data_IF_872290601375
#
_entry.id   IF_872290601375
#
_cell.length_a   1.000
_cell.length_b   1.000
_cell.length_c   1.000
_cell.angle_alpha   90.00
_cell.angle_beta   90.00
_cell.angle_gamma   90.00
#
_symmetry.space_group_name_H-M   'P 1'
#
loop_
_entity.id
_entity.type
_entity.pdbx_description
1 polymer ?
#
# COMPACT_ATOMS: atom_id res chain seq x y z
N UNK A 1 10.48 10.05 39.44
CA UNK A 1 9.30 10.04 38.59
C UNK A 1 9.33 9.83 37.55
N UNK A 2 9.11 8.34 36.96
CA UNK A 2 9.50 7.65 35.43
C UNK A 2 8.74 7.56 35.15
N UNK A 3 8.51 9.07 33.20
CA UNK A 3 7.17 8.91 32.72
C UNK A 3 7.23 7.34 32.11
N UNK A 4 6.55 6.83 31.60
CA UNK A 4 6.50 5.58 30.68
C UNK A 4 5.44 6.36 30.09
N UNK A 5 6.21 6.75 28.68
CA UNK A 5 5.05 7.30 27.50
C UNK A 5 5.09 5.58 27.00
N UNK A 6 3.40 5.84 26.90
CA UNK A 6 2.71 4.44 26.33
C UNK A 6 2.54 5.27 24.85
N UNK A 7 3.45 4.43 23.66
CA UNK A 7 3.45 4.56 22.58
C UNK A 7 2.36 3.71 22.17
N UNK A 8 0.88 3.92 21.65
CA UNK A 8 -0.06 3.49 21.40
C UNK A 8 0.51 2.66 20.21
N UNK A 9 0.80 1.54 19.93
CA UNK A 9 1.23 1.04 18.40
C UNK A 9 -0.24 0.61 17.45
N UNK A 10 -0.73 1.23 16.76
CA UNK A 10 -2.17 0.76 15.81
C UNK A 10 -1.85 -0.12 15.07
N UNK A 11 -2.00 -1.31 15.15
CA UNK A 11 -1.47 -2.30 14.23
C UNK A 11 -2.34 -2.24 13.23
N UNK A 12 -2.28 -1.77 11.78
CA UNK A 12 -2.87 -1.94 10.81
C UNK A 12 -3.43 -3.99 10.51
N UNK A 13 -4.35 -3.97 10.39
CA UNK A 13 -4.89 -5.29 9.77
C UNK A 13 -4.43 -5.58 8.59
N UNK A 14 -3.45 -7.08 8.24
CA UNK A 14 -3.60 -7.00 6.41
C UNK A 14 -4.69 -7.21 5.62
N UNK A 15 -4.49 -6.85 4.31
CA UNK A 15 -5.05 -6.93 3.46
C UNK A 15 -5.12 -7.28 2.32
N UNK A 16 -5.93 -8.11 1.64
CA UNK A 16 -5.69 -9.23 0.50
C UNK A 16 -6.46 -8.30 -0.23
N UNK A 17 -5.99 -8.11 -1.67
CA UNK A 17 -6.70 -7.77 -3.01
C UNK A 17 -6.34 -8.70 -3.99
N UNK A 18 -7.01 -9.30 -4.19
CA UNK A 18 -6.98 -10.21 -5.24
C UNK A 18 -5.71 -11.05 -5.48
N UNK A 19 -4.66 -10.85 -6.06
CA UNK A 19 -2.99 -11.84 -6.05
C UNK A 19 -2.17 -11.09 -4.84
N UNK A 20 -2.68 -9.94 -4.36
CA UNK A 20 -2.18 -9.05 -3.74
C UNK A 20 -2.06 -9.10 -2.35
N UNK A 21 -1.58 -9.47 -1.22
CA UNK A 21 -1.32 -9.40 -0.06
C UNK A 21 -0.70 -7.99 0.66
N UNK A 22 -1.40 -6.99 1.12
CA UNK A 22 -0.94 -6.39 1.67
C UNK A 22 -0.36 -5.93 3.86
N UNK A 23 0.84 -6.73 3.84
CA UNK A 23 1.07 -6.60 4.63
C UNK A 23 1.89 -5.37 6.04
N UNK A 24 1.26 -5.22 6.72
CA UNK A 24 1.88 -3.83 7.51
C UNK A 24 2.75 -4.34 8.28
N UNK A 25 4.01 -4.05 8.04
CA UNK A 25 5.09 -4.52 8.88
C UNK A 25 5.74 -3.71 10.34
N UNK A 26 6.02 -4.24 11.24
CA UNK A 26 6.38 -3.47 12.76
C UNK A 26 7.24 -2.45 12.33
N UNK A 27 7.73 -2.00 11.40
CA UNK A 27 8.41 -0.69 10.93
C UNK A 27 7.67 0.04 10.06
N UNK A 28 6.39 -0.10 10.08
CA UNK A 28 5.64 1.02 10.03
C UNK A 28 5.50 1.17 8.45
N UNK A 29 6.23 0.34 7.49
CA UNK A 29 6.19 0.32 6.25
C UNK A 29 5.70 -1.00 5.53
N UNK A 30 4.58 -0.49 4.46
CA UNK A 30 4.06 -2.04 3.82
C UNK A 30 5.12 -2.90 3.41
N UNK A 31 4.10 -4.05 3.43
CA UNK A 31 4.72 -5.57 2.61
C UNK A 31 4.00 -5.38 1.24
N UNK A 32 4.05 -5.31 0.06
CA UNK A 32 3.58 -5.88 -1.12
C UNK A 32 3.82 -7.12 -1.59
N UNK A 33 2.74 -8.07 -1.40
CA UNK A 33 3.39 -9.88 -1.71
C UNK A 33 4.54 -10.40 -1.07
N UNK A 34 5.11 -9.58 0.47
CA UNK A 34 6.30 -9.67 1.16
C UNK A 34 7.28 -9.00 0.46
N UNK A 35 7.07 -8.23 -0.56
CA UNK A 35 8.33 -7.31 -0.81
C UNK A 35 8.28 -6.12 -0.40
N UNK A 36 9.03 -5.24 0.16
CA UNK A 36 8.85 -4.10 0.89
C UNK A 36 9.05 -3.02 -0.69
N UNK A 37 8.19 -2.17 -0.79
CA UNK A 37 8.26 -0.86 -2.10
C UNK A 37 9.58 -0.02 -1.82
N UNK A 38 9.94 0.07 -2.89
CA UNK A 38 10.91 1.55 -3.39
C UNK A 38 10.62 2.71 -2.52
N UNK A 39 9.31 3.01 -2.78
CA UNK A 39 8.89 4.42 -2.36
C UNK A 39 7.57 4.11 -1.68
N UNK A 40 7.85 4.99 -0.72
CA UNK A 40 6.34 5.18 -0.20
C UNK A 40 5.73 6.61 0.26
N UNK A 41 4.23 7.08 -0.26
CA UNK A 41 3.73 8.06 -0.45
C UNK A 41 2.42 8.33 0.19
N UNK A 42 2.13 8.77 1.55
CA UNK A 42 1.31 8.45 2.30
C UNK A 42 -0.08 9.91 2.19
N UNK A 43 -1.04 10.12 2.09
CA UNK A 43 -2.22 11.13 2.09
C UNK A 43 -3.20 10.41 3.07
N UNK A 44 -3.58 11.33 3.71
CA UNK A 44 -4.78 11.34 4.42
C UNK A 44 -6.12 11.98 3.74
N UNK A 45 -6.99 11.09 3.44
CA UNK A 45 -8.18 12.08 2.56
C UNK A 45 -8.93 12.63 3.23
N UNK A 46 -8.87 12.37 4.29
CA UNK A 46 -9.55 13.62 5.53
C UNK A 46 -9.10 14.07 6.16
N UNK A 47 -9.49 13.84 7.79
CA UNK A 47 -8.27 14.13 8.62
C UNK A 47 -7.58 13.54 8.87
N UNK A 48 -5.83 14.49 9.52
CA UNK A 48 -4.98 13.99 9.73
C UNK A 48 -4.96 13.22 10.58
N UNK A 49 -3.82 11.66 10.51
CA UNK A 49 -4.21 10.58 11.20
C UNK A 49 -5.66 9.87 11.24
N UNK A 50 -6.33 9.67 9.90
CA UNK A 50 -7.87 9.08 9.93
C UNK A 50 -7.63 8.00 9.02
N UNK A 51 -6.82 7.11 9.68
CA UNK A 51 -6.38 5.59 9.11
C UNK A 51 -7.44 5.08 7.94
N UNK A 52 -8.26 5.20 8.45
CA UNK A 52 -10.14 4.41 7.88
C UNK A 52 -10.34 5.77 6.21
N UNK A 53 -9.45 6.97 5.82
CA UNK A 53 -9.44 7.49 4.74
C UNK A 53 -8.53 7.93 4.89
N UNK A 54 -7.30 7.00 3.96
CA UNK A 54 -5.93 7.17 3.99
C UNK A 54 -5.34 6.28 2.52
N UNK A 55 -4.45 7.15 1.57
CA UNK A 55 -4.13 6.78 0.14
C UNK A 55 -2.45 6.37 0.63
N UNK A 56 -2.40 5.37 -0.02
CA UNK A 56 -0.89 5.17 0.04
C UNK A 56 -0.69 5.07 -1.31
N UNK A 57 0.51 5.26 -1.96
CA UNK A 57 0.88 5.49 -3.38
C UNK A 57 2.78 4.77 -3.24
N UNK A 58 2.60 3.42 -3.66
CA UNK A 58 3.62 3.11 -3.68
C UNK A 58 4.45 2.64 -5.24
N UNK A 59 5.52 2.05 -5.33
CA UNK A 59 6.26 2.05 -6.35
C UNK A 59 7.22 0.88 -6.01
N UNK A 60 7.22 -0.03 -7.16
CA UNK A 60 7.96 -1.55 -6.76
C UNK A 60 8.55 -1.78 -8.15
N UNK A 61 10.00 -1.67 -7.97
CA UNK A 61 10.51 -2.79 -9.00
C UNK A 61 10.56 -4.32 -8.83
N UNK A 62 10.32 -4.52 -10.39
CA UNK A 62 10.34 -6.13 -10.54
C UNK A 62 11.14 -6.72 -10.78
N UNK A 63 11.06 -8.27 -11.05
CA UNK A 63 12.48 -9.01 -11.69
C UNK A 63 12.38 -8.48 -12.68
N UNK A 64 11.80 -8.10 -13.30
CA UNK A 64 12.10 -7.87 -14.93
C UNK A 64 12.54 -6.38 -15.17
N UNK A 65 14.07 -6.82 -15.57
CA UNK A 65 14.42 -4.94 -16.32
C UNK A 65 13.54 -4.15 -17.13
N UNK A 66 13.52 -2.88 -16.36
CA UNK A 66 12.71 -2.00 -16.97
C UNK A 66 11.16 -1.77 -16.95
N UNK A 67 10.74 -2.65 -16.05
CA UNK A 67 9.34 -2.97 -15.32
C UNK A 67 9.23 -2.48 -14.12
N UNK A 68 8.57 -1.24 -13.48
CA UNK A 68 8.00 -1.10 -12.02
C UNK A 68 6.55 -1.20 -12.64
N UNK A 69 5.78 -1.14 -10.91
CA UNK A 69 4.39 -1.55 -10.49
C UNK A 69 4.76 -0.27 -9.51
N UNK A 70 3.17 0.92 -10.13
CA UNK A 70 3.09 1.58 -9.32
C UNK A 70 1.79 0.79 -8.54
N UNK A 71 1.61 1.43 -7.31
CA UNK A 71 0.50 0.84 -6.16
C UNK A 71 -0.45 1.60 -5.82
N UNK A 72 -1.33 2.07 -6.28
CA UNK A 72 -2.39 3.03 -5.31
C UNK A 72 -3.56 2.00 -4.20
N UNK A 73 -3.37 2.06 -3.23
CA UNK A 73 -3.92 1.52 -1.90
C UNK A 73 -4.61 2.65 -1.28
N UNK A 74 -6.36 2.29 -1.49
CA UNK A 74 -7.01 3.77 -0.94
C UNK A 74 -8.19 2.60 -0.06
N UNK A 75 -7.67 3.36 1.23
CA UNK A 75 -8.99 3.08 2.28
C UNK A 75 -9.54 4.52 2.56
N UNK A 76 -11.66 4.03 1.55
CA UNK A 76 -12.18 4.80 2.19
C UNK A 76 -13.42 4.83 2.92
N UNK A 77 -14.18 5.23 3.83
CA UNK A 77 -15.08 4.98 4.87
C UNK A 77 -14.70 3.35 5.03
N UNK A 78 -13.49 2.70 5.58
CA UNK A 78 -13.82 1.31 6.05
C UNK A 78 -13.53 0.25 4.61
N UNK A 79 -13.45 0.77 3.66
CA UNK A 79 -13.23 -0.39 2.27
C UNK A 79 -11.95 0.14 1.84
N UNK A 80 -11.62 -0.73 1.21
CA UNK A 80 -10.20 -0.65 0.69
C UNK A 80 -9.91 -1.27 -1.11
N UNK A 81 -9.35 -0.35 -1.37
CA UNK A 81 -9.40 -0.71 -3.25
C UNK A 81 -7.67 -0.77 -3.49
N UNK A 82 -7.14 -1.88 -4.56
CA UNK A 82 -6.11 -1.67 -4.73
C UNK A 82 -5.88 -1.28 -6.56
N UNK A 83 -5.23 -0.38 -7.01
CA UNK A 83 -5.10 -0.16 -8.11
C UNK A 83 -4.19 0.01 -8.37
N UNK A 84 -3.65 -0.64 -9.46
CA UNK A 84 -2.18 -1.83 -10.19
C UNK A 84 -1.80 -1.42 -11.16
N UNK A 85 -0.77 -0.68 -11.19
CA UNK A 85 -0.22 -0.30 -13.25
C UNK A 85 1.08 -0.85 -13.49
N UNK A 86 1.46 -1.24 -14.33
CA UNK A 86 2.45 -1.69 -14.84
C UNK A 86 3.74 -0.71 -15.45
N UNK A 87 4.42 -0.11 -14.91
CA UNK A 87 5.18 0.78 -15.45
C UNK A 87 6.00 0.20 -16.48
N UNK A 88 6.01 0.31 -17.83
CA UNK A 88 7.05 -0.11 -18.51
C UNK A 88 8.25 1.20 -18.84
N UNK A 89 9.34 0.54 -19.15
CA UNK A 89 10.78 1.77 -19.33
C UNK A 89 10.64 2.40 -21.21
N UNK A 90 9.56 1.37 -21.79
CA UNK A 90 9.31 1.99 -22.78
C UNK A 90 7.98 2.62 -23.54
N UNK A 91 8.13 3.25 -24.48
CA UNK A 91 6.88 4.51 -25.54
C UNK A 91 6.00 3.68 -25.96
N UNK A 92 6.46 2.42 -26.29
CA UNK A 92 5.60 1.83 -27.37
C UNK A 92 4.66 0.63 -26.94
N UNK A 93 5.15 0.36 -25.28
CA UNK A 93 4.18 -0.74 -25.20
C UNK A 93 2.60 -0.33 -24.13
N UNK A 94 1.49 -0.60 -24.27
CA UNK A 94 0.47 -0.10 -23.99
C UNK A 94 0.91 -0.35 -21.95
N UNK A 95 0.10 0.53 -21.08
CA UNK A 95 0.32 0.29 -20.09
C UNK A 95 -0.97 -0.41 -19.54
N UNK A 96 -0.53 -1.68 -18.43
CA UNK A 96 -1.79 -2.68 -18.38
C UNK A 96 -2.35 -1.98 -16.64
N UNK A 97 -3.71 -1.83 -16.46
CA UNK A 97 -4.10 -1.61 -15.25
C UNK A 97 -4.81 -2.51 -14.56
N UNK A 98 -4.98 -2.55 -13.46
CA UNK A 98 -5.84 -3.87 -12.90
C UNK A 98 -6.73 -3.05 -11.47
N UNK A 99 -7.82 -3.03 -11.16
CA UNK A 99 -8.16 -2.71 -9.78
C UNK A 99 -8.82 -3.78 -9.35
N UNK A 100 -8.38 -4.21 -7.89
CA UNK A 100 -8.80 -4.74 -6.80
C UNK A 100 -9.61 -4.09 -5.75
N UNK A 101 -10.80 -4.93 -5.07
CA UNK A 101 -11.40 -4.86 -4.08
C UNK A 101 -10.86 -5.43 -3.08
N UNK A 102 -10.58 -4.86 -2.11
CA UNK A 102 -9.73 -5.39 -0.53
C UNK A 102 -10.46 -5.88 0.31
N UNK A 103 -10.06 -6.90 1.08
CA UNK A 103 -10.80 -8.05 2.21
C UNK A 103 -9.73 -7.44 3.16
N UNK A 104 -10.24 -7.19 4.00
CA UNK A 104 -9.23 -7.17 5.79
C UNK A 104 -8.79 -9.01 6.08
N UNK A 105 -7.78 -9.31 6.18
CA UNK A 105 -7.62 -10.27 6.72
C UNK A 105 -6.66 -10.52 7.94
N UNK A 106 -6.51 -11.47 8.55
CA UNK A 106 -5.82 -11.81 10.27
C UNK A 106 -4.20 -12.05 9.63
#
# INVERSE_FOLDING_TARGET
>A
MILLFIFNLNAFADSQCGNFKVHWANDGLARINGAKPDTQKITFLKEGGDYNNIKFEWVMTTNQPGVWVGIEFIGLNGKATLNVEWIQVGVSEPRQFATYNCVTVK
#
